data_IF_881573396526
#
_entry.id   IF_881573396526
#
_cell.length_a   1.000
_cell.length_b   1.000
_cell.length_c   1.000
_cell.angle_alpha   90.00
_cell.angle_beta   90.00
_cell.angle_gamma   90.00
#
_symmetry.space_group_name_H-M   'P 1'
#
loop_
_entity.id
_entity.type
_entity.pdbx_description
1 polymer ?
#
# COMPACT_ATOMS: atom_id res chain seq x y z
N UNK A 1 -17.37 32.84 -9.18
CA UNK A 1 -16.88 32.12 -10.56
C UNK A 1 -15.24 32.07 -10.49
N UNK A 2 -14.64 32.82 -10.47
CA UNK A 2 -13.02 33.11 -10.48
C UNK A 2 -12.65 32.24 -8.97
N UNK A 3 -13.32 32.34 -8.39
CA UNK A 3 -12.46 31.74 -6.78
C UNK A 3 -13.18 30.28 -6.59
N UNK A 4 -14.02 29.90 -7.80
CA UNK A 4 -14.86 28.74 -7.86
C UNK A 4 -13.99 27.77 -8.72
N UNK A 5 -13.68 28.53 -9.97
CA UNK A 5 -13.15 27.93 -11.02
C UNK A 5 -11.47 27.70 -10.52
N UNK A 6 -10.92 28.69 -9.37
CA UNK A 6 -9.40 28.27 -9.14
C UNK A 6 -10.00 27.01 -8.15
N UNK A 7 -11.16 26.64 -7.28
CA UNK A 7 -10.77 25.90 -6.36
C UNK A 7 -11.36 24.36 -7.57
N UNK A 8 -12.42 24.74 -8.66
CA UNK A 8 -12.28 23.84 -9.64
C UNK A 8 -11.00 23.12 -10.28
N UNK A 9 -10.14 24.07 -10.59
CA UNK A 9 -8.56 23.87 -11.32
C UNK A 9 -7.69 23.30 -10.31
N UNK A 10 -7.56 23.80 -9.38
CA UNK A 10 -6.66 23.57 -8.15
C UNK A 10 -7.13 22.15 -6.63
N UNK A 11 -8.77 22.41 -6.89
CA UNK A 11 -8.40 21.72 -5.51
C UNK A 11 -9.46 20.00 -6.00
N UNK A 12 -9.94 19.89 -7.19
CA UNK A 12 -10.61 18.51 -8.19
C UNK A 12 -9.20 18.24 -8.78
N UNK A 13 -8.81 17.05 -8.11
CA UNK A 13 -7.57 16.50 -8.84
C UNK A 13 -8.01 16.16 -9.90
N UNK A 14 -6.90 16.03 -11.10
CA UNK A 14 -7.61 15.67 -12.37
C UNK A 14 -8.39 14.30 -12.43
N UNK A 15 -8.96 13.61 -13.33
CA UNK A 15 -10.36 12.64 -13.23
C UNK A 15 -9.23 11.12 -13.34
N UNK A 16 -7.98 10.98 -13.16
CA UNK A 16 -7.26 9.66 -13.23
C UNK A 16 -6.52 10.02 -12.08
N UNK A 17 -6.12 11.30 -11.62
CA UNK A 17 -5.38 11.71 -9.66
C UNK A 17 -6.23 11.01 -9.17
N UNK A 18 -7.94 11.49 -8.98
CA UNK A 18 -8.62 11.08 -7.74
C UNK A 18 -9.16 9.29 -7.96
N UNK A 19 -9.30 8.91 -9.43
CA UNK A 19 -9.23 7.11 -9.58
C UNK A 19 -7.98 6.96 -8.82
N UNK A 20 -6.59 7.22 -8.78
CA UNK A 20 -5.67 6.65 -8.29
C UNK A 20 -6.01 6.86 -7.32
N UNK A 21 -6.21 7.80 -6.46
CA UNK A 21 -6.36 8.13 -4.91
C UNK A 21 -7.15 7.19 -4.09
N UNK A 22 -8.60 7.47 -4.97
CA UNK A 22 -9.62 5.98 -4.65
C UNK A 22 -9.51 4.93 -4.36
N UNK A 23 -8.66 4.04 -5.40
CA UNK A 23 -7.91 2.96 -5.63
C UNK A 23 -6.74 2.45 -4.47
N UNK A 24 -5.76 3.40 -3.99
CA UNK A 24 -5.67 3.37 -2.94
C UNK A 24 -6.51 3.57 -1.52
N UNK A 25 -7.07 4.15 -1.60
CA UNK A 25 -7.62 4.06 -0.27
C UNK A 25 -9.11 2.59 0.11
N UNK A 26 -9.24 1.99 -1.33
CA UNK A 26 -10.05 0.92 -1.49
C UNK A 26 -8.84 -0.66 -1.34
N UNK A 27 -8.07 -0.30 -1.55
CA UNK A 27 -6.86 -1.50 -1.66
C UNK A 27 -5.97 -1.23 -0.26
N UNK A 28 -6.04 -2.06 0.78
CA UNK A 28 -5.17 -2.19 2.07
C UNK A 28 -4.67 -3.56 1.75
N UNK A 29 -3.28 -3.36 2.82
CA UNK A 29 -3.31 -4.89 3.19
C UNK A 29 -1.56 -5.16 2.36
N UNK A 30 -0.90 -4.03 1.80
CA UNK A 30 0.43 -4.12 1.33
C UNK A 30 1.35 -5.37 1.63
N UNK A 31 1.91 -6.30 0.93
CA UNK A 31 2.55 -7.72 1.24
C UNK A 31 4.12 -6.64 1.98
N UNK A 32 4.43 -5.50 1.98
CA UNK A 32 5.67 -4.73 2.42
C UNK A 32 5.52 -3.96 3.92
N UNK A 33 3.98 -4.07 4.73
CA UNK A 33 3.78 -3.77 6.03
C UNK A 33 4.72 -4.94 7.13
N UNK A 34 4.64 -6.10 6.82
CA UNK A 34 5.88 -6.28 7.86
C UNK A 34 7.39 -6.64 7.66
N UNK A 35 7.87 -6.54 6.49
CA UNK A 35 9.18 -5.41 6.17
C UNK A 35 8.92 -4.06 6.92
N UNK A 36 8.50 -3.37 6.72
CA UNK A 36 8.41 -1.84 7.73
C UNK A 36 8.52 -2.03 9.07
N UNK A 37 7.72 -3.23 9.56
CA UNK A 37 7.70 -3.26 11.25
C UNK A 37 8.52 -4.15 11.22
N UNK A 38 9.52 -5.13 10.86
CA UNK A 38 10.57 -5.77 11.40
C UNK A 38 11.68 -4.79 11.35
N UNK A 39 11.70 -3.69 10.14
CA UNK A 39 13.00 -3.10 10.38
C UNK A 39 12.83 -2.17 11.70
N UNK A 40 11.27 -1.82 11.78
CA UNK A 40 10.97 -0.80 13.40
C UNK A 40 11.47 -1.68 14.62
N UNK A 41 11.92 -3.19 14.68
CA UNK A 41 11.59 -4.11 15.70
C UNK A 41 10.67 -4.18 16.70
N UNK A 42 9.58 -3.71 15.48
CA UNK A 42 7.91 -4.12 16.40
C UNK A 42 7.41 -4.91 16.28
N UNK A 43 6.05 -5.85 16.71
CA UNK A 43 5.19 -6.97 17.00
C UNK A 43 5.43 -7.58 15.11
N UNK A 44 5.94 -8.43 14.57
CA UNK A 44 5.59 -9.03 13.33
C UNK A 44 4.44 -9.69 13.05
N UNK A 45 3.87 -11.01 14.23
CA UNK A 45 3.11 -11.25 13.75
C UNK A 45 1.79 -10.86 14.09
N UNK A 46 1.34 -9.44 14.29
CA UNK A 46 0.32 -8.58 14.60
C UNK A 46 0.20 -8.06 12.77
N UNK A 47 1.52 -7.37 12.50
CA UNK A 47 2.04 -6.85 11.41
C UNK A 47 1.42 -7.99 10.29
N UNK A 48 1.47 -9.26 10.14
CA UNK A 48 1.24 -10.48 9.03
C UNK A 48 -0.09 -10.33 9.30
N UNK A 49 -0.79 -10.50 10.56
CA UNK A 49 -2.22 -10.42 10.64
C UNK A 49 -2.99 -9.81 10.03
N UNK A 50 -2.52 -8.47 10.40
CA UNK A 50 -3.35 -6.78 9.52
C UNK A 50 -2.96 -7.24 8.08
N UNK A 51 -2.01 -7.81 7.95
CA UNK A 51 -1.79 -7.56 6.32
C UNK A 51 -2.83 -8.98 5.63
N UNK A 52 -2.62 -9.84 6.07
CA UNK A 52 -3.72 -10.49 5.95
C UNK A 52 -5.27 -10.74 5.62
N UNK A 53 -5.78 -10.41 6.64
CA UNK A 53 -7.21 -9.17 7.28
C UNK A 53 -7.43 -8.88 6.11
N UNK A 54 -6.91 -7.40 5.88
CA UNK A 54 -6.35 -6.43 5.09
C UNK A 54 -6.89 -6.91 3.57
N UNK A 55 -5.69 -7.94 3.14
CA UNK A 55 -5.71 -8.04 1.81
C UNK A 55 -7.25 -9.05 1.75
N UNK A 56 -7.55 -9.99 2.11
CA UNK A 56 -8.84 -10.47 2.32
C UNK A 56 -9.86 -9.95 2.26
N UNK A 57 -10.39 -8.23 2.91
CA UNK A 57 -11.50 -7.69 2.61
C UNK A 57 -11.35 -6.99 1.59
N UNK A 58 -9.73 -6.91 1.39
CA UNK A 58 -9.72 -5.93 -0.01
C UNK A 58 -9.93 -6.77 -1.48
N UNK A 59 -9.94 -7.99 -1.43
CA UNK A 59 -10.45 -9.00 -2.66
C UNK A 59 -11.71 -9.06 -2.76
N UNK A 60 -12.39 -9.28 -1.81
CA UNK A 60 -14.41 -8.62 -1.33
C UNK A 60 -14.69 -7.50 -2.02
N UNK A 61 -14.27 -6.45 -0.99
CA UNK A 61 -14.80 -5.31 -1.11
C UNK A 61 -14.34 -4.48 -2.50
N UNK A 62 -13.35 -4.54 -3.05
CA UNK A 62 -13.13 -3.67 -3.87
C UNK A 62 -13.66 -4.59 -5.49
N UNK A 63 -13.88 -5.05 -5.78
CA UNK A 63 -14.97 -5.36 -6.77
C UNK A 63 -16.13 -5.21 -6.53
N UNK A 64 -16.30 -4.66 -5.29
CA UNK A 64 -18.04 -4.28 -4.65
C UNK A 64 -17.87 -2.67 -4.84
N UNK A 65 -17.27 -1.96 -4.49
CA UNK A 65 -16.99 -0.68 -4.29
C UNK A 65 -16.06 0.03 -5.67
N UNK A 66 -15.33 -0.81 -6.10
CA UNK A 66 -14.62 0.22 -7.45
C UNK A 66 -16.00 0.67 -8.46
N UNK A 67 -16.69 -0.70 -8.84
CA UNK A 67 -17.36 0.29 -10.41
C UNK A 67 -18.77 0.63 -9.70
N UNK A 68 -19.07 0.96 -8.65
CA UNK A 68 -20.40 1.79 -7.68
C UNK A 68 -19.22 3.23 -7.68
N UNK A 69 -18.25 3.32 -7.40
CA UNK A 69 -17.83 5.06 -7.21
C UNK A 69 -16.90 5.32 -8.48
N UNK A 70 -16.26 4.30 -9.35
CA UNK A 70 -15.89 4.91 -10.15
C UNK A 70 -16.40 4.40 -11.42
N UNK A 71 -17.09 5.24 -12.42
CA UNK A 71 -17.71 5.25 -13.47
C UNK A 71 -16.82 5.18 -14.88
N UNK A 72 -16.45 3.56 -14.78
CA UNK A 72 -16.06 3.54 -15.95
C UNK A 72 -16.37 2.36 -16.83
N UNK A 73 -16.87 2.97 -18.07
CA UNK A 73 -17.72 2.01 -18.90
C UNK A 73 -17.41 0.73 -18.79
N UNK A 74 -18.43 0.33 -18.53
CA UNK A 74 -18.67 -1.75 -18.12
C UNK A 74 -17.58 -2.29 -17.51
N UNK A 75 -17.23 -1.85 -16.36
CA UNK A 75 -16.62 -2.02 -15.30
C UNK A 75 -17.35 -3.52 -14.46
N UNK A 76 -16.88 -4.76 -14.82
CA UNK A 76 -17.48 -5.69 -14.65
C UNK A 76 -16.99 -6.18 -13.20
N UNK A 77 -17.74 -6.18 -11.87
CA UNK A 77 -17.22 -7.15 -10.73
C UNK A 77 -16.81 -7.68 -10.50
N UNK A 78 -17.39 -8.78 -11.36
CA UNK A 78 -16.67 -10.37 -11.78
C UNK A 78 -14.88 -10.61 -12.35
N UNK A 79 -14.89 -9.75 -13.02
CA UNK A 79 -13.55 -9.44 -13.72
C UNK A 79 -12.52 -8.76 -12.47
N UNK A 80 -12.32 -8.08 -12.00
CA UNK A 80 -11.86 -7.62 -10.66
C UNK A 80 -12.00 -8.63 -10.04
N UNK A 81 -13.14 -9.06 -9.75
CA UNK A 81 -12.74 -10.05 -8.28
C UNK A 81 -11.68 -11.45 -9.14
N UNK A 82 -12.37 -11.69 -10.46
CA UNK A 82 -11.06 -13.10 -11.20
C UNK A 82 -9.52 -12.23 -11.02
N UNK A 83 -9.34 -11.24 -10.99
CA UNK A 83 -7.92 -10.99 -11.05
C UNK A 83 -7.17 -10.43 -9.89
N UNK A 84 -8.16 -10.39 -8.96
CA UNK A 84 -7.37 -9.83 -7.41
C UNK A 84 -7.54 -11.52 -6.51
N UNK A 85 -8.62 -12.48 -7.09
CA UNK A 85 -8.47 -13.95 -6.89
C UNK A 85 -7.35 -14.79 -7.00
N UNK A 86 -6.98 -14.36 -8.51
CA UNK A 86 -5.84 -15.08 -9.32
C UNK A 86 -4.62 -14.62 -8.87
N UNK A 87 -4.13 -13.21 -8.33
CA UNK A 87 -3.27 -12.59 -8.12
C UNK A 87 -2.85 -12.12 -6.52
N UNK A 88 -3.51 -12.74 -6.03
CA UNK A 88 -3.62 -12.13 -4.08
C UNK A 88 -4.19 -14.00 -3.46
N UNK A 89 -4.99 -13.99 -3.53
CA UNK A 89 -5.98 -14.88 -2.59
C UNK A 89 -5.13 -16.25 -3.09
N UNK A 90 -5.00 -16.81 -4.55
CA UNK A 90 -4.52 -18.06 -4.62
C UNK A 90 -2.91 -18.17 -4.13
N UNK A 91 -1.90 -16.95 -4.48
CA UNK A 91 -0.67 -17.47 -3.72
C UNK A 91 -0.67 -17.78 -2.21
N UNK A 92 -1.50 -16.61 -1.90
CA UNK A 92 -1.89 -16.71 -0.29
C UNK A 92 -1.99 -17.55 0.33
N UNK A 93 -3.56 -18.52 -0.06
CA UNK A 93 -3.97 -19.92 0.30
C UNK A 93 -2.64 -20.71 -0.08
N UNK A 94 -2.17 -20.81 -1.09
CA UNK A 94 -1.28 -21.69 -1.76
C UNK A 94 0.08 -21.56 -0.30
N UNK A 95 0.29 -20.46 -0.14
CA UNK A 95 1.53 -20.11 1.02
C UNK A 95 1.61 -20.61 2.23
N UNK A 96 0.34 -20.18 2.62
CA UNK A 96 -0.47 -21.00 4.23
C UNK A 96 -0.90 -22.14 3.95
N UNK A 97 -1.11 -23.38 2.97
CA UNK A 97 -1.93 -24.27 2.86
C UNK A 97 -0.31 -25.01 3.15
N UNK A 98 0.78 -24.80 2.10
CA UNK A 98 2.08 -25.12 2.45
C UNK A 98 2.79 -24.69 3.72
N UNK A 99 2.35 -23.86 4.32
CA UNK A 99 3.11 -23.49 5.42
C UNK A 99 2.59 -24.30 6.96
N UNK A 100 1.17 -24.95 6.24
CA UNK A 100 0.22 -25.84 7.49
C UNK A 100 0.20 -27.19 7.13
N UNK A 101 0.85 -27.79 6.07
CA UNK A 101 1.13 -29.04 5.87
C UNK A 101 2.55 -29.34 5.86
N UNK A 102 3.29 -28.63 5.01
CA UNK A 102 4.98 -28.83 5.06
C UNK A 102 5.63 -27.88 6.04
N UNK A 103 6.08 -27.69 7.50
CA UNK A 103 6.70 -26.40 7.72
C UNK A 103 7.56 -26.40 7.84
N UNK A 104 8.13 -28.05 7.33
CA UNK A 104 9.87 -27.88 7.38
C UNK A 104 10.25 -26.93 5.46
N UNK A 105 9.17 -27.48 5.06
CA UNK A 105 9.77 -27.06 3.64
C UNK A 105 9.62 -25.06 3.54
N UNK A 106 8.45 -24.76 4.38
CA UNK A 106 8.00 -23.45 4.24
C UNK A 106 8.95 -22.80 5.37
N UNK A 107 9.92 -23.56 6.04
CA UNK A 107 11.07 -22.62 7.15
C UNK A 107 12.21 -23.10 6.27
N UNK A 108 12.76 -23.62 5.27
CA UNK A 108 13.83 -23.83 4.68
C UNK A 108 13.13 -22.12 3.45
N UNK A 109 12.26 -22.09 2.76
CA UNK A 109 12.18 -21.49 2.03
C UNK A 109 12.02 -20.13 2.00
N UNK A 110 11.44 -19.95 3.17
CA UNK A 110 11.67 -18.52 4.06
C UNK A 110 12.43 -17.14 3.77
N UNK A 111 13.79 -18.12 4.12
CA UNK A 111 14.64 -16.97 4.03
C UNK A 111 14.82 -16.50 2.46
N UNK A 112 15.05 -17.27 1.34
CA UNK A 112 14.97 -17.42 0.29
C UNK A 112 13.97 -16.21 -0.17
N UNK A 113 12.49 -16.19 -0.13
CA UNK A 113 11.52 -15.62 -0.29
C UNK A 113 11.34 -14.67 -0.28
N UNK A 114 12.09 -14.07 1.66
CA UNK A 114 12.32 -12.99 1.73
C UNK A 114 13.70 -12.32 1.61
N UNK A 115 14.24 -12.31 1.03
CA UNK A 115 15.33 -12.07 0.19
C UNK A 115 15.21 -11.34 -1.48
N UNK A 116 14.36 -12.99 -1.78
CA UNK A 116 13.59 -12.19 -3.33
C UNK A 116 12.92 -11.22 -2.57
N UNK A 117 12.47 -10.99 -1.87
CA UNK A 117 10.86 -9.56 -1.67
C UNK A 117 11.94 -8.51 -1.57
N UNK A 118 12.83 -8.42 -0.84
CA UNK A 118 13.65 -6.95 -0.31
C UNK A 118 14.25 -6.79 -1.82
N UNK A 119 14.68 -7.78 -2.36
CA UNK A 119 15.91 -7.26 -3.93
C UNK A 119 14.75 -6.34 -4.52
N UNK A 120 13.62 -7.11 -4.75
CA UNK A 120 12.73 -7.03 -6.07
C UNK A 120 11.81 -5.56 -5.61
N UNK A 121 11.90 -5.24 -4.29
CA UNK A 121 11.19 -4.02 -3.60
C UNK A 121 12.48 -2.73 -4.02
N UNK A 122 13.84 -2.91 -3.92
CA UNK A 122 14.38 -2.08 -4.16
C UNK A 122 15.14 -2.10 -5.81
N UNK A 123 14.95 -3.31 -6.18
CA UNK A 123 15.00 -3.06 -7.95
C UNK A 123 14.16 -2.38 -8.55
N UNK A 124 12.44 -2.42 -7.84
CA UNK A 124 11.30 -1.85 -8.87
C UNK A 124 11.17 -0.56 -8.47
N UNK A 125 12.00 -0.36 -7.40
CA UNK A 125 12.15 0.97 -6.88
C UNK A 125 12.93 1.83 -7.51
N UNK A 126 14.46 1.51 -8.05
CA UNK A 126 15.07 1.83 -8.74
C UNK A 126 14.61 2.04 -9.79
N UNK A 127 13.88 0.97 -10.22
CA UNK A 127 13.52 0.79 -12.00
C UNK A 127 12.77 2.46 -12.26
N UNK A 128 11.70 2.22 -11.02
CA UNK A 128 10.66 3.28 -11.26
C UNK A 128 11.07 4.55 -11.35
N UNK A 129 11.76 5.07 -10.72
CA UNK A 129 12.88 6.30 -10.56
C UNK A 129 13.49 7.03 -11.41
N UNK A 130 14.04 5.89 -12.31
CA UNK A 130 15.18 5.52 -13.70
C UNK A 130 13.95 6.20 -14.51
N UNK A 131 13.02 5.14 -14.72
CA UNK A 131 11.99 5.00 -15.75
C UNK A 131 10.86 6.16 -15.81
N UNK A 132 10.57 6.67 -14.68
CA UNK A 132 9.31 7.90 -14.04
C UNK A 132 9.97 8.55 -14.13
N UNK A 133 11.35 9.22 -14.17
CA UNK A 133 11.79 10.76 -13.34
C UNK A 133 11.42 11.78 -13.64
N UNK A 134 10.94 11.81 -15.42
CA UNK A 134 10.33 13.26 -15.94
C UNK A 134 9.43 13.49 -15.55
N UNK A 135 8.49 12.06 -15.68
CA UNK A 135 7.16 12.21 -15.54
C UNK A 135 6.95 12.53 -13.99
N UNK A 136 7.57 11.84 -13.38
CA UNK A 136 7.63 12.26 -11.59
C UNK A 136 7.79 14.14 -11.35
N UNK A 137 8.55 14.33 -12.03
CA UNK A 137 8.91 15.85 -12.08
C UNK A 137 7.79 16.75 -12.59
N UNK A 138 7.16 16.33 -13.94
CA UNK A 138 6.51 17.25 -14.44
C UNK A 138 4.93 16.71 -13.53
N UNK A 139 4.87 16.37 -13.05
CA UNK A 139 3.71 15.85 -11.65
C UNK A 139 3.90 16.16 -10.61
N UNK A 140 4.81 17.14 -10.51
CA UNK A 140 5.04 17.41 -9.27
C UNK A 140 3.94 18.45 -8.06
N UNK A 141 2.93 18.81 -9.16
CA UNK A 141 1.98 19.47 -8.44
C UNK A 141 0.90 18.92 -7.56
N UNK A 142 0.88 17.31 -8.02
CA UNK A 142 0.03 16.02 -7.51
C UNK A 142 0.85 16.05 -5.87
N UNK A 143 2.31 15.72 -6.21
CA UNK A 143 2.97 15.59 -4.67
C UNK A 143 2.36 15.76 -3.16
N UNK A 144 2.09 16.98 -3.13
CA UNK A 144 1.48 17.62 -2.00
C UNK A 144 0.53 16.44 -1.41
N UNK A 145 -0.36 16.89 -2.46
CA UNK A 145 -1.88 15.95 -2.23
C UNK A 145 -1.34 14.27 -1.94
N UNK A 146 -0.46 13.41 -2.61
CA UNK A 146 -0.27 12.25 -2.02
C UNK A 146 0.48 12.15 -0.42
N UNK A 147 1.19 13.19 -0.16
CA UNK A 147 2.26 13.47 1.09
C UNK A 147 1.21 13.40 1.89
N UNK A 148 -0.17 14.39 1.63
CA UNK A 148 -0.90 14.64 2.68
C UNK A 148 -2.10 13.52 2.68
N UNK A 149 -2.30 12.71 2.05
CA UNK A 149 -3.01 11.19 1.72
C UNK A 149 -2.70 9.92 2.42
N UNK A 150 -1.19 9.94 2.59
CA UNK A 150 -0.08 9.46 3.09
C UNK A 150 0.07 9.30 4.99
N UNK A 151 0.63 10.89 5.11
CA UNK A 151 0.41 11.63 6.65
C UNK A 151 -0.75 11.31 7.23
N UNK A 152 -2.05 11.62 6.60
CA UNK A 152 -3.19 11.67 7.43
C UNK A 152 -3.49 10.07 7.47
N UNK A 153 -3.38 9.20 6.54
CA UNK A 153 -3.56 7.50 6.66
C UNK A 153 -2.66 7.31 7.91
N UNK A 154 -1.39 7.62 7.76
CA UNK A 154 -0.59 7.10 9.02
C UNK A 154 -0.87 7.63 10.29
N UNK A 155 -1.14 9.10 10.48
CA UNK A 155 -1.71 9.44 11.64
C UNK A 155 -2.99 9.07 12.44
N UNK A 156 -3.98 8.87 11.42
CA UNK A 156 -5.37 7.99 11.65
C UNK A 156 -4.98 6.47 12.20
N UNK A 157 -4.39 5.74 11.42
CA UNK A 157 -3.56 4.62 11.93
C UNK A 157 -2.77 4.95 13.05
N UNK A 158 -1.88 5.39 13.76
CA UNK A 158 -1.06 5.89 14.68
C UNK A 158 -2.19 5.87 16.07
N UNK A 159 -3.23 6.60 15.69
CA UNK A 159 -4.47 6.78 16.48
C UNK A 159 -5.47 6.53 17.15
N UNK A 160 -5.97 5.17 15.87
CA UNK A 160 -6.24 3.94 16.07
C UNK A 160 -6.03 2.96 17.20
N UNK A 161 -4.18 3.11 16.90
CA UNK A 161 -3.78 1.79 17.91
C UNK A 161 -3.78 1.91 18.69
N UNK A 162 -4.38 2.67 20.05
CA UNK A 162 -4.99 2.70 21.20
C UNK A 162 -3.77 2.53 22.20
N UNK A 163 -3.45 2.10 23.63
CA UNK A 163 -2.27 2.53 24.13
C UNK A 163 -1.30 1.69 23.88
N UNK A 164 -1.31 0.81 23.05
CA UNK A 164 -0.23 -0.41 23.01
C UNK A 164 0.81 0.77 22.04
N UNK A 165 2.16 1.26 22.23
CA UNK A 165 3.13 1.42 20.80
C UNK A 165 2.87 0.64 19.82
N UNK A 166 3.69 -0.56 20.14
CA UNK A 166 3.44 -1.59 18.52
C UNK A 166 1.84 -1.55 17.86
N UNK A 167 0.92 -1.49 18.57
CA UNK A 167 -0.30 -1.67 17.83
C UNK A 167 -0.28 -0.13 17.61
N UNK A 168 -0.04 0.61 17.72
CA UNK A 168 -0.11 2.19 16.87
C UNK A 168 0.41 1.75 15.61
N UNK A 169 2.31 1.20 16.14
CA UNK A 169 3.56 1.45 14.92
C UNK A 169 2.75 -0.14 13.78
N UNK A 170 2.15 -0.51 13.76
CA UNK A 170 1.66 -1.59 13.21
C UNK A 170 0.48 -0.76 12.27
N UNK A 171 -0.23 -0.01 12.81
CA UNK A 171 -1.69 0.25 12.30
C UNK A 171 -1.16 1.61 11.41
N UNK A 172 -0.42 2.76 11.84
CA UNK A 172 0.54 3.43 11.30
C UNK A 172 1.09 2.93 10.47
N UNK A 173 1.31 2.23 10.10
CA UNK A 173 2.30 1.23 8.76
C UNK A 173 1.16 0.67 7.83
N UNK A 174 0.21 -0.23 8.19
CA UNK A 174 -0.65 -0.55 7.34
C UNK A 174 -1.48 0.18 6.82
N UNK A 175 -2.22 1.31 7.61
CA UNK A 175 -3.24 2.20 7.06
C UNK A 175 -2.34 3.36 6.24
N UNK A 176 -0.85 3.60 6.60
CA UNK A 176 -0.34 4.43 5.81
C UNK A 176 0.72 3.89 4.12
N UNK A 177 0.51 3.03 4.69
CA UNK A 177 1.19 2.19 3.48
C UNK A 177 0.33 1.73 2.05
N UNK A 178 -0.80 1.70 2.79
CA UNK A 178 -2.12 1.00 1.88
C UNK A 178 -1.71 -0.38 1.02
N UNK A 179 -2.08 -0.21 -0.35
CA UNK A 179 -2.15 -1.56 -1.30
C UNK A 179 -1.20 -0.97 -2.62
N UNK A 180 -0.44 0.15 -2.57
CA UNK A 180 0.08 0.31 -3.79
C UNK A 180 -0.18 -0.25 -5.30
N UNK A 181 0.72 -1.95 -5.13
CA UNK A 181 0.37 -2.72 -6.25
C UNK A 181 -0.73 -2.78 -7.30
N UNK A 182 -1.95 -3.47 -5.88
CA UNK A 182 -3.49 -3.41 -6.27
C UNK A 182 -3.50 -2.31 -7.41
N UNK A 183 -3.73 -1.09 -6.46
CA UNK A 183 -4.39 0.01 -6.99
C UNK A 183 -3.54 0.16 -8.44
N UNK A 184 -1.92 -0.02 -8.29
CA UNK A 184 -1.55 -0.23 -9.95
C UNK A 184 -2.24 -1.29 -10.91
N UNK A 185 -2.65 -2.23 -9.87
CA UNK A 185 -2.95 -3.52 -11.39
C UNK A 185 -4.80 -2.83 -12.11
N UNK A 186 -5.20 -2.52 -10.91
CA UNK A 186 -6.76 -2.59 -11.23
C UNK A 186 -6.52 -1.02 -12.30
N UNK A 187 -6.07 0.24 -11.84
CA UNK A 187 -5.89 1.40 -12.54
C UNK A 187 -5.22 0.49 -14.08
N UNK A 188 -3.99 0.24 -14.03
CA UNK A 188 -3.71 -0.36 -15.46
C UNK A 188 -4.58 -1.81 -16.12
N UNK A 189 -5.21 -2.24 -15.93
CA UNK A 189 -5.87 -2.94 -16.73
C UNK A 189 -7.40 -2.37 -16.61
N UNK A 190 -8.04 -1.83 -15.74
CA UNK A 190 -9.42 -1.34 -16.03
C UNK A 190 -9.22 0.28 -16.20
N UNK A 191 -8.52 0.73 -16.15
CA UNK A 191 -8.40 2.29 -16.53
C UNK A 191 -7.53 2.83 -17.55
N UNK A 192 -7.19 1.97 -18.64
CA UNK A 192 -6.03 2.24 -19.62
C UNK A 192 -6.07 3.54 -20.20
N UNK A 193 -7.20 4.63 -20.65
CA UNK A 193 -7.15 5.68 -20.95
C UNK A 193 -6.95 6.52 -19.97
N UNK A 194 -6.58 5.91 -18.67
CA UNK A 194 -6.47 7.38 -17.79
C UNK A 194 -4.73 6.84 -16.98
N UNK A 195 -3.28 6.77 -17.87
CA UNK A 195 -1.97 6.37 -17.00
C UNK A 195 -1.80 6.98 -15.85
N UNK A 196 -2.25 8.15 -15.50
CA UNK A 196 -2.01 8.89 -14.16
C UNK A 196 -2.67 8.30 -13.12
N UNK A 197 -3.73 7.47 -13.29
CA UNK A 197 -4.55 6.27 -12.43
C UNK A 197 -3.48 5.48 -11.91
N UNK A 198 -2.83 5.10 -12.62
CA UNK A 198 -1.63 3.97 -12.02
C UNK A 198 0.03 4.86 -11.27
N UNK A 199 0.02 6.03 -11.64
CA UNK A 199 1.09 6.37 -11.75
C UNK A 199 0.61 7.22 -10.16
N UNK A 200 -0.49 7.47 -9.53
CA UNK A 200 -0.33 7.88 -8.71
C UNK A 200 -0.47 7.45 -7.31
N UNK A 201 -0.75 5.57 -7.19
CA UNK A 201 -0.36 4.56 -6.66
C UNK A 201 1.19 4.84 -6.33
N UNK A 202 2.08 4.67 -7.42
CA UNK A 202 3.01 3.86 -7.88
C UNK A 202 4.06 5.47 -7.31
N UNK A 203 3.82 6.42 -7.52
CA UNK A 203 4.66 8.11 -6.50
C UNK A 203 3.67 7.49 -5.26
N UNK A 204 3.34 7.44 -4.47
CA UNK A 204 2.25 7.15 -3.35
C UNK A 204 2.99 5.85 -3.01
N UNK A 205 3.56 4.96 -3.31
CA UNK A 205 4.36 4.08 -2.69
C UNK A 205 6.00 4.28 -2.94
N UNK A 206 5.90 5.12 -3.99
CA UNK A 206 7.68 5.27 -3.42
C UNK A 206 7.84 6.82 -1.98
N UNK A 207 7.26 7.55 -1.82
CA UNK A 207 6.75 8.39 -0.95
C UNK A 207 6.96 7.70 0.37
N UNK A 208 6.16 6.32 0.49
CA UNK A 208 5.83 5.27 1.48
C UNK A 208 7.34 5.30 2.09
N UNK A 209 7.47 4.58 1.19
CA UNK A 209 8.69 4.06 1.29
C UNK A 209 10.32 4.64 1.66
N UNK A 210 10.37 6.42 0.99
CA UNK A 210 11.11 6.93 1.64
C UNK A 210 10.67 8.01 2.84
N UNK A 211 9.49 7.71 3.21
CA UNK A 211 9.25 8.22 4.69
C UNK A 211 9.46 7.40 5.63
N UNK A 212 9.00 6.09 5.31
CA UNK A 212 9.14 4.76 6.45
C UNK A 212 10.11 4.40 6.64
N UNK A 213 11.40 3.90 5.63
CA UNK A 213 12.45 3.64 6.23
C UNK A 213 13.19 4.34 7.13
N UNK A 214 12.93 5.69 7.29
CA UNK A 214 14.17 6.08 7.73
C UNK A 214 13.01 6.43 9.56
N UNK A 215 11.85 6.57 9.40
CA UNK A 215 10.52 6.32 10.45
C UNK A 215 11.02 5.34 11.10
N UNK A 216 11.13 3.99 10.78
CA UNK A 216 11.09 2.64 11.31
C UNK A 216 12.20 2.49 12.01
N UNK A 217 13.72 3.22 11.31
CA UNK A 217 14.88 3.31 11.90
C UNK A 217 14.99 3.97 13.29
N UNK A 218 14.01 5.29 13.01
CA UNK A 218 13.64 6.26 14.41
C UNK A 218 13.10 5.37 15.52
N UNK A 219 11.84 4.60 14.92
CA UNK A 219 11.01 4.14 15.81
C UNK A 219 11.67 2.94 16.48
N UNK A 220 12.77 2.16 15.79
CA UNK A 220 13.84 1.23 16.35
C UNK A 220 14.67 1.94 17.77
N UNK A 221 15.03 3.18 17.74
CA UNK A 221 15.74 3.65 18.59
C UNK A 221 14.47 4.13 20.10
N UNK A 222 13.27 4.18 19.63
CA UNK A 222 12.47 4.17 20.82
C UNK A 222 11.97 3.78 21.55
N UNK A 223 12.15 2.24 21.17
CA UNK A 223 11.35 0.70 21.68
C UNK A 223 12.57 0.03 22.55
N UNK A 224 13.75 0.59 21.79
CA UNK A 224 14.80 -0.03 22.68
C UNK A 224 14.71 0.53 23.98
N UNK A 225 14.42 2.06 24.07
CA UNK A 225 15.04 2.86 25.25
C UNK A 225 13.68 2.66 26.44
N UNK A 226 12.54 2.38 25.66
CA UNK A 226 11.12 1.90 27.06
C UNK A 226 10.84 0.79 27.40
N UNK A 227 11.99 -0.23 26.90
CA UNK A 227 12.51 -1.54 27.26
C UNK A 227 13.63 -1.69 28.67
N UNK A 228 14.35 -0.67 28.74
CA UNK A 228 15.35 -0.58 30.00
C UNK A 228 14.73 0.26 30.97
N UNK A 229 12.93 0.30 31.16
CA UNK A 229 12.50 1.06 31.91
C UNK A 229 11.45 0.50 32.87
N UNK A 230 11.59 -1.25 32.78
CA UNK A 230 10.79 -1.96 33.23
C UNK A 230 11.88 -3.22 33.89
#
# INVERSE_FOLDING_TARGET
>A
KALTDFIEKHAIPPEGVRTGIILLGIGGGAPFIPIIVTTAKSHVGSSVGLMVTLLIITIFFMPIVVPRILDGTSLNSWDIAKSLLAIMLLPLALALAIKARFPGIAARVQPYAARLTSISIVVLMGAVIALYAEVILASASILPVIILFFLLAMIIGYLAGGRKQHARIVLAVGTGLRNPPIAILVASLYFPAQPIAALVPLMFAIIGFLILLPLAFIMRKQLSTGSKDI
#
